data_IF_502779319584
#
_entry.id   IF_502779319584
#
_cell.length_a   1.000
_cell.length_b   1.000
_cell.length_c   1.000
_cell.angle_alpha   90.00
_cell.angle_beta   90.00
_cell.angle_gamma   90.00
#
_symmetry.space_group_name_H-M   'P 1'
#
loop_
_entity.id
_entity.type
_entity.pdbx_description
1 polymer ?
#
# COMPACT_ATOMS: atom_id res chain seq x y z
N UNK A 1 8.06 27.59 -24.21
CA UNK A 1 7.35 27.06 -23.48
C UNK A 1 6.75 25.97 -23.82
N UNK A 2 5.55 24.95 -22.29
CA UNK A 2 4.99 24.26 -22.92
C UNK A 2 3.28 24.55 -22.69
N UNK A 3 3.30 25.59 -22.81
CA UNK A 3 1.87 26.37 -22.47
C UNK A 3 0.86 26.42 -23.89
N UNK A 4 1.77 26.09 -24.98
CA UNK A 4 0.85 26.29 -26.27
C UNK A 4 -0.16 24.76 -26.66
N UNK A 5 -0.74 25.19 -27.70
CA UNK A 5 -1.62 23.48 -28.23
C UNK A 5 -0.84 23.01 -28.98
N UNK A 6 0.40 23.01 -29.42
CA UNK A 6 1.77 22.03 -29.56
C UNK A 6 2.22 21.45 -28.14
N UNK A 7 2.48 21.87 -26.97
CA UNK A 7 2.89 21.62 -25.98
C UNK A 7 1.37 20.49 -25.29
N UNK A 8 0.49 20.96 -25.69
CA UNK A 8 -0.43 20.28 -24.86
C UNK A 8 -0.62 18.72 -25.81
N UNK A 9 -0.80 18.81 -26.98
CA UNK A 9 -1.05 17.49 -28.06
C UNK A 9 0.83 17.04 -27.76
N UNK A 10 1.67 17.26 -27.59
CA UNK A 10 3.15 17.09 -26.83
C UNK A 10 2.62 15.83 -25.50
N UNK A 11 2.48 16.64 -24.84
CA UNK A 11 2.00 15.86 -23.56
C UNK A 11 1.01 14.76 -23.89
N UNK A 12 0.05 14.65 -25.00
CA UNK A 12 -0.94 13.98 -24.84
C UNK A 12 -0.04 12.47 -25.46
N UNK A 13 0.72 12.82 -26.81
CA UNK A 13 1.44 11.80 -26.74
C UNK A 13 2.72 11.64 -26.24
N UNK A 14 3.13 11.56 -25.25
CA UNK A 14 4.01 11.15 -23.78
C UNK A 14 3.44 10.03 -23.04
N UNK A 15 1.68 10.95 -22.98
CA UNK A 15 0.94 9.90 -21.99
C UNK A 15 0.62 8.80 -22.54
N UNK A 16 0.16 8.94 -23.82
CA UNK A 16 -0.46 7.67 -24.55
C UNK A 16 1.00 6.87 -24.76
N UNK A 17 2.59 7.09 -24.78
CA UNK A 17 3.26 6.26 -24.88
C UNK A 17 4.06 5.53 -23.88
N UNK A 18 3.27 6.52 -22.48
CA UNK A 18 3.66 5.80 -21.19
C UNK A 18 2.53 4.73 -21.12
N UNK A 19 1.53 5.05 -21.10
CA UNK A 19 0.43 3.79 -21.41
C UNK A 19 0.62 2.63 -22.03
N UNK A 20 1.15 2.83 -23.10
CA UNK A 20 1.07 1.77 -24.28
C UNK A 20 3.35 0.72 -23.36
N UNK A 21 3.84 1.76 -23.31
CA UNK A 21 5.25 1.12 -22.56
C UNK A 21 4.75 0.54 -20.88
N UNK A 22 3.61 0.79 -20.22
CA UNK A 22 2.66 -0.20 -19.63
C UNK A 22 2.00 -1.34 -19.84
N UNK A 23 1.19 -0.66 -20.58
CA UNK A 23 0.62 -2.41 -21.04
C UNK A 23 1.66 -3.21 -20.86
N UNK A 24 2.69 -3.04 -22.49
CA UNK A 24 3.89 -3.98 -22.35
C UNK A 24 4.58 -4.63 -21.67
N UNK A 25 5.29 -3.56 -20.14
CA UNK A 25 5.39 -4.80 -19.54
C UNK A 25 4.58 -5.20 -18.44
N UNK A 26 3.35 -4.67 -18.17
CA UNK A 26 2.25 -6.08 -17.84
C UNK A 26 2.47 -6.92 -18.12
N UNK A 27 1.71 -6.97 -19.93
CA UNK A 27 2.20 -8.36 -21.10
C UNK A 27 3.08 -9.40 -20.16
N UNK A 28 4.53 -8.57 -20.40
CA UNK A 28 5.87 -9.59 -19.48
C UNK A 28 5.71 -9.59 -18.29
N UNK A 29 4.69 -9.32 -17.25
CA UNK A 29 4.70 -9.80 -16.05
C UNK A 29 5.57 -8.88 -15.56
N UNK A 30 6.27 -7.87 -15.58
CA UNK A 30 6.73 -6.92 -15.36
C UNK A 30 6.18 -5.82 -14.64
N UNK A 31 5.60 -6.14 -13.27
CA UNK A 31 4.55 -5.44 -12.64
C UNK A 31 5.13 -4.21 -11.99
N UNK A 32 6.07 -3.74 -11.17
CA UNK A 32 6.20 -2.41 -11.26
C UNK A 32 6.82 -1.33 -11.88
N UNK A 33 7.35 -1.96 -13.16
CA UNK A 33 7.52 -1.29 -14.26
C UNK A 33 6.26 -0.97 -15.21
N UNK A 34 5.08 -2.06 -15.07
CA UNK A 34 3.63 -0.86 -15.59
C UNK A 34 2.93 0.06 -14.80
N UNK A 35 3.36 -0.35 -13.44
CA UNK A 35 2.69 0.20 -12.87
C UNK A 35 3.28 2.17 -12.58
N UNK A 36 4.94 2.03 -12.73
CA UNK A 36 5.37 3.01 -12.40
C UNK A 36 4.73 3.51 -14.09
N UNK A 37 4.73 3.29 -15.26
CA UNK A 37 4.41 4.28 -16.79
C UNK A 37 3.04 4.23 -16.51
N UNK A 38 2.18 3.73 -15.76
CA UNK A 38 0.56 3.86 -15.66
C UNK A 38 0.34 5.30 -15.05
N UNK A 39 1.40 5.45 -13.61
CA UNK A 39 1.86 6.66 -12.45
C UNK A 39 2.16 7.69 -13.72
N UNK A 40 3.18 7.53 -14.45
CA UNK A 40 3.40 8.79 -15.61
C UNK A 40 2.33 8.95 -16.48
N UNK A 41 1.76 8.18 -17.49
CA UNK A 41 0.77 8.44 -17.87
C UNK A 41 -0.63 9.39 -17.30
N UNK A 42 -0.56 9.07 -15.86
CA UNK A 42 -1.94 9.56 -15.31
C UNK A 42 -1.12 11.14 -14.93
N UNK A 43 0.14 11.16 -14.29
CA UNK A 43 0.81 12.61 -14.18
C UNK A 43 0.75 13.64 -15.21
N UNK A 44 1.25 13.27 -16.59
CA UNK A 44 1.18 13.96 -17.61
C UNK A 44 0.07 14.61 -17.75
N UNK A 45 -1.00 13.73 -18.06
CA UNK A 45 -2.01 14.43 -18.87
C UNK A 45 -3.32 14.22 -17.72
N UNK A 46 -3.46 14.55 -16.41
CA UNK A 46 -4.67 13.49 -15.52
C UNK A 46 -5.78 13.19 -16.17
N UNK A 47 -6.56 14.04 -16.68
CA UNK A 47 -7.86 14.55 -17.64
C UNK A 47 -8.02 13.75 -18.65
N UNK A 48 -6.62 13.31 -19.44
CA UNK A 48 -6.57 13.41 -20.62
C UNK A 48 -7.29 11.45 -20.69
N UNK A 49 -7.03 11.11 -22.26
CA UNK A 49 -7.65 9.61 -22.18
C UNK A 49 -6.91 8.55 -21.93
N UNK A 50 -5.35 8.75 -22.35
CA UNK A 50 -4.26 7.68 -21.93
C UNK A 50 -4.59 7.62 -20.20
N UNK A 51 -4.43 8.69 -19.25
CA UNK A 51 -4.62 8.74 -17.88
C UNK A 51 -6.26 7.76 -17.55
N UNK A 52 -6.97 8.13 -18.20
CA UNK A 52 -7.95 7.75 -17.79
C UNK A 52 -7.84 6.06 -17.93
N UNK A 53 -7.37 5.16 -19.25
CA UNK A 53 -7.30 4.19 -19.51
C UNK A 53 -6.38 3.57 -18.97
N UNK A 54 -5.01 4.46 -18.05
CA UNK A 54 -3.67 3.61 -17.24
C UNK A 54 -4.64 3.56 -15.83
N UNK A 55 -5.52 4.23 -15.30
CA UNK A 55 -6.33 4.11 -14.28
C UNK A 55 -7.78 2.85 -14.69
N UNK A 56 -8.14 2.80 -15.54
CA UNK A 56 -8.79 1.46 -15.66
C UNK A 56 -8.07 -0.07 -15.65
N UNK A 57 -6.43 0.29 -16.08
CA UNK A 57 -5.29 -0.98 -16.18
C UNK A 57 -4.75 -1.15 -15.12
N UNK A 58 -4.49 -0.34 -14.13
CA UNK A 58 -4.49 -0.32 -12.43
C UNK A 58 -5.68 -0.58 -11.77
N UNK A 59 -6.74 -0.49 -11.89
CA UNK A 59 -7.79 -1.15 -11.03
C UNK A 59 -8.06 -2.45 -11.36
N UNK A 60 -7.99 -3.24 -12.47
CA UNK A 60 -7.77 -4.69 -12.47
C UNK A 60 -6.63 -5.41 -12.12
N UNK A 61 -5.62 -4.56 -11.50
CA UNK A 61 -4.24 -5.07 -10.95
C UNK A 61 -4.93 -5.49 -9.00
N UNK A 62 -6.00 -4.71 -8.74
CA UNK A 62 -6.41 -4.90 -7.09
C UNK A 62 -6.99 -6.24 -7.06
N UNK A 63 -7.32 -6.85 -8.37
CA UNK A 63 -8.06 -7.90 -8.50
C UNK A 63 -6.50 -9.12 -8.30
N UNK A 64 -5.79 -8.93 -8.57
CA UNK A 64 -4.80 -9.86 -8.13
C UNK A 64 -4.03 -10.50 -6.90
N UNK A 65 -4.26 -9.84 -6.22
CA UNK A 65 -3.76 -9.94 -4.74
C UNK A 65 -4.54 -10.67 -4.17
N UNK A 66 -4.92 -11.95 -3.93
CA UNK A 66 -5.91 -12.40 -2.99
C UNK A 66 -5.82 -12.37 -1.37
N UNK A 67 -6.97 -12.43 -1.11
CA UNK A 67 -6.76 -12.29 0.44
C UNK A 67 -8.24 -13.33 1.01
N UNK A 68 -7.62 -13.67 2.15
CA UNK A 68 -8.24 -14.89 2.75
C UNK A 68 -8.89 -14.02 4.22
N UNK A 69 -9.95 -14.59 5.14
CA UNK A 69 -10.30 -13.89 5.74
C UNK A 69 -10.02 -14.71 6.98
N UNK A 70 -9.32 -14.31 8.30
CA UNK A 70 -9.54 -15.06 9.46
C UNK A 70 -9.58 -14.63 10.23
N UNK A 71 -10.50 -15.14 11.37
CA UNK A 71 -11.37 -14.80 12.71
C UNK A 71 -12.48 -14.67 12.46
N UNK A 72 -13.28 -14.33 13.44
CA UNK A 72 -14.47 -13.84 13.62
C UNK A 72 -15.39 -12.44 12.56
N UNK A 73 -14.44 -11.36 12.36
CA UNK A 73 -15.22 -10.89 11.39
C UNK A 73 -16.15 -10.63 10.66
N UNK A 74 -16.92 -10.48 10.30
CA UNK A 74 -17.47 -10.04 9.11
C UNK A 74 -17.41 -8.88 8.36
N UNK A 75 -16.57 -8.53 7.45
CA UNK A 75 -15.83 -8.14 6.58
C UNK A 75 -17.00 -7.24 5.77
N UNK A 76 -17.79 -5.79 5.86
CA UNK A 76 -18.16 -5.30 4.82
C UNK A 76 -17.82 -5.06 3.55
N UNK A 77 -18.59 -5.57 2.52
CA UNK A 77 -18.02 -5.23 0.78
C UNK A 77 -18.63 -3.92 0.35
N UNK A 78 -17.76 -2.97 0.07
CA UNK A 78 -18.59 -1.77 -0.72
C UNK A 78 -18.61 -2.28 -2.25
N UNK A 79 -19.18 -0.97 -3.03
CA UNK A 79 -19.40 -1.07 -4.23
C UNK A 79 -18.13 -1.41 -5.15
N UNK A 80 -17.20 -0.68 -4.40
CA UNK A 80 -15.26 -0.64 -5.26
C UNK A 80 -14.50 -2.08 -4.88
N UNK A 81 -14.91 -2.90 -4.70
CA UNK A 81 -14.47 -4.05 -3.85
C UNK A 81 -14.07 -3.59 -2.40
N UNK A 82 -14.02 -2.71 -1.50
CA UNK A 82 -13.62 -1.90 -0.37
C UNK A 82 -13.97 -3.04 0.63
N UNK A 83 -13.07 -3.39 1.54
CA UNK A 83 -13.30 -4.12 3.13
C UNK A 83 -13.35 -3.21 3.96
N UNK A 84 -14.74 -3.09 4.59
CA UNK A 84 -15.19 -2.76 5.94
C UNK A 84 -15.10 -3.25 7.03
N UNK A 85 -13.94 -2.52 8.12
CA UNK A 85 -14.24 -3.64 9.72
C UNK A 85 -15.18 -2.26 10.07
N UNK A 86 -16.68 -3.35 10.71
CA UNK A 86 -17.45 -2.12 11.22
C UNK A 86 -16.93 -2.05 12.90
N UNK A 87 -17.67 -1.01 13.66
CA UNK A 87 -17.09 -0.19 14.64
C UNK A 87 -17.07 -1.28 16.09
N UNK A 88 -16.52 -2.72 15.99
CA UNK A 88 -17.24 -3.52 17.21
C UNK A 88 -15.09 -3.91 17.52
N UNK A 89 -15.23 -3.71 18.14
CA UNK A 89 -13.85 -4.34 18.25
C UNK A 89 -13.69 -5.99 18.36
N UNK A 90 -13.01 -6.38 17.44
CA UNK A 90 -13.01 -7.73 17.36
C UNK A 90 -11.34 -8.73 17.38
N UNK A 91 -10.74 -9.19 17.70
CA UNK A 91 -9.32 -9.58 18.12
C UNK A 91 -9.09 -10.43 17.70
N UNK A 92 -8.01 -10.71 16.87
CA UNK A 92 -7.68 -12.15 15.74
C UNK A 92 -8.60 -12.37 14.69
N UNK A 93 -9.03 -10.86 14.50
CA UNK A 93 -9.76 -10.98 12.66
C UNK A 93 -8.74 -9.97 11.47
N UNK A 94 -8.27 -10.68 10.64
CA UNK A 94 -7.78 -10.51 9.53
C UNK A 94 -7.79 -10.71 8.05
N UNK A 95 -7.29 -9.72 7.10
CA UNK A 95 -7.27 -10.07 6.30
C UNK A 95 -6.12 -10.65 5.48
N UNK A 96 -5.52 -12.08 5.13
CA UNK A 96 -4.21 -12.71 5.43
C UNK A 96 -3.98 -12.86 3.93
N UNK A 97 -3.00 -12.16 3.24
CA UNK A 97 -2.69 -12.74 1.78
C UNK A 97 -2.42 -13.91 1.44
N UNK A 98 -2.86 -14.33 0.43
CA UNK A 98 -2.86 -15.81 0.09
C UNK A 98 -1.17 -16.49 -0.49
N UNK A 99 -0.78 -15.50 -0.64
CA UNK A 99 1.27 -15.59 -0.65
C UNK A 99 1.99 -14.97 0.10
N UNK A 100 3.28 -15.42 0.29
CA UNK A 100 4.50 -14.91 1.05
C UNK A 100 4.93 -13.80 0.11
N UNK A 101 5.63 -12.56 0.65
CA UNK A 101 6.65 -11.83 -0.05
C UNK A 101 7.64 -11.64 0.45
N UNK A 102 8.88 -11.37 -0.34
CA UNK A 102 10.15 -11.49 0.42
C UNK A 102 10.23 -9.88 0.13
N UNK A 103 11.07 -9.06 -1.01
CA UNK A 103 10.86 -7.73 -1.30
C UNK A 103 9.50 -7.05 -2.36
N UNK A 104 9.01 -6.53 -1.53
CA UNK A 104 7.39 -5.95 -2.24
C UNK A 104 6.95 -4.62 -2.00
N UNK A 105 6.49 -4.22 -2.46
CA UNK A 105 5.30 -3.39 -2.50
C UNK A 105 4.16 -3.79 -1.72
N UNK A 106 3.47 -2.79 -1.13
CA UNK A 106 2.13 -3.06 -0.92
C UNK A 106 1.48 -1.51 -0.44
N UNK A 107 0.84 -1.28 -2.12
CA UNK A 107 -0.26 0.01 -1.39
C UNK A 107 -1.36 -0.36 -1.84
N UNK A 108 -2.12 0.24 -0.90
CA UNK A 108 -4.01 0.94 -0.88
C UNK A 108 -4.37 2.07 0.06
N UNK A 109 -6.02 2.26 -0.40
CA UNK A 109 -6.12 3.25 0.24
C UNK A 109 -7.05 2.97 1.64
N UNK A 110 -6.98 3.50 2.59
CA UNK A 110 -7.98 3.25 4.02
C UNK A 110 -8.40 4.39 4.05
N UNK A 111 -9.33 4.33 5.45
CA UNK A 111 -10.01 5.47 5.97
C UNK A 111 -10.35 5.24 7.49
N UNK A 112 -9.92 5.66 8.37
CA UNK A 112 -10.62 6.33 9.69
C UNK A 112 -11.92 6.51 9.69
N UNK A 113 -12.89 6.16 10.35
CA UNK A 113 -13.64 6.52 9.83
C UNK A 113 -14.55 7.45 11.31
N UNK A 114 -14.00 6.72 12.29
CA UNK A 114 -14.16 7.24 13.60
C UNK A 114 -12.68 8.32 14.35
N UNK A 115 -12.55 8.89 15.09
CA UNK A 115 -11.26 9.25 15.88
C UNK A 115 -11.09 7.68 17.09
N UNK A 116 -9.93 7.74 17.12
CA UNK A 116 -9.57 6.20 18.10
C UNK A 116 -9.58 5.20 17.45
N UNK A 117 -10.16 4.90 15.71
CA UNK A 117 -10.10 3.61 15.60
C UNK A 117 -8.91 3.29 15.04
N UNK A 118 -8.43 1.72 14.77
CA UNK A 118 -7.00 1.45 14.78
C UNK A 118 -7.21 0.08 13.36
N UNK A 119 -6.11 0.43 12.66
CA UNK A 119 -6.01 -0.71 11.74
C UNK A 119 -4.31 -0.52 11.80
N UNK A 120 -3.92 -1.47 10.40
CA UNK A 120 -2.61 -1.36 9.98
C UNK A 120 -2.27 -2.44 9.52
N UNK A 121 -0.87 -2.62 8.49
CA UNK A 121 -1.00 -3.67 8.07
C UNK A 121 0.44 -4.34 8.50
N UNK A 122 0.11 -5.72 9.10
CA UNK A 122 1.25 -6.74 9.40
C UNK A 122 1.72 -7.42 8.32
N UNK A 123 3.45 -7.46 8.11
CA UNK A 123 4.56 -7.97 7.27
C UNK A 123 5.68 -9.11 7.70
N UNK A 124 6.06 -9.55 6.73
CA UNK A 124 6.73 -10.65 7.53
C UNK A 124 6.23 -11.70 8.56
N UNK A 125 5.03 -11.89 8.31
CA UNK A 125 4.30 -12.87 9.51
C UNK A 125 4.14 -13.82 8.66
N UNK A 126 4.71 -15.31 9.82
CA UNK A 126 4.46 -16.26 9.21
C UNK A 126 3.76 -17.17 8.53
N UNK A 127 2.23 -16.93 8.79
CA UNK A 127 1.05 -17.41 8.15
C UNK A 127 0.08 -17.91 8.96
N UNK A 128 0.70 -18.51 10.00
CA UNK A 128 0.31 -19.34 11.52
C UNK A 128 0.52 -18.22 12.72
N UNK A 129 -0.42 -18.31 13.96
CA UNK A 129 -0.85 -18.06 14.96
C UNK A 129 -1.33 -16.49 14.73
N UNK A 130 -1.01 -15.62 15.97
CA UNK A 130 -1.53 -14.30 15.71
C UNK A 130 -0.28 -13.33 15.18
N UNK A 131 -0.59 -12.60 14.09
CA UNK A 131 -0.02 -11.46 13.08
C UNK A 131 0.47 -10.22 14.07
N UNK A 132 -0.06 -9.91 15.31
CA UNK A 132 0.44 -9.15 16.41
C UNK A 132 1.71 -9.78 17.26
N UNK A 133 1.60 -11.22 17.40
CA UNK A 133 2.98 -11.95 18.20
C UNK A 133 3.67 -12.43 17.20
N UNK A 134 3.67 -12.23 15.73
CA UNK A 134 4.79 -12.86 15.26
C UNK A 134 4.56 -11.96 13.77
N UNK A 135 4.58 -10.81 14.06
CA UNK A 135 4.54 -9.78 12.59
C UNK A 135 5.16 -8.55 12.59
N UNK A 136 5.77 -7.80 12.08
CA UNK A 136 5.65 -6.29 12.27
C UNK A 136 4.49 -5.60 11.61
N UNK A 137 4.16 -4.79 12.43
CA UNK A 137 3.08 -3.30 11.89
C UNK A 137 2.79 -2.44 11.77
N UNK A 138 2.60 -2.25 10.68
CA UNK A 138 2.66 -0.41 10.70
C UNK A 138 1.26 0.32 10.90
N UNK A 139 1.38 1.11 11.68
CA UNK A 139 0.26 1.69 12.32
C UNK A 139 -0.51 2.13 11.61
N UNK A 140 -2.10 2.17 11.45
CA UNK A 140 -2.74 3.32 11.20
C UNK A 140 -4.23 3.83 11.44
N UNK A 141 -4.20 4.94 11.91
CA UNK A 141 -5.15 5.61 13.37
C UNK A 141 -6.34 6.73 12.43
N UNK A 142 -7.41 6.77 13.42
CA UNK A 142 -8.04 7.88 13.30
C UNK A 142 -7.55 9.13 14.09
N UNK A 143 -6.31 9.16 14.04
CA UNK A 143 -5.40 10.35 15.04
C UNK A 143 -4.86 11.29 13.97
N UNK A 144 -5.60 11.86 13.22
CA UNK A 144 -5.31 12.93 12.71
C UNK A 144 -5.22 14.27 13.10
N UNK A 145 -6.40 14.36 13.72
CA UNK A 145 -6.16 15.71 14.96
C UNK A 145 -5.71 15.85 15.93
N UNK A 146 -4.52 14.79 16.44
CA UNK A 146 -4.16 14.41 17.57
C UNK A 146 -2.87 14.89 17.64
N UNK A 147 -2.15 15.66 18.88
CA UNK A 147 -1.25 16.56 18.68
C UNK A 147 0.09 15.10 19.30
N UNK A 148 1.33 15.83 18.36
CA UNK A 148 2.15 14.73 18.73
C UNK A 148 2.61 14.00 17.57
N UNK A 149 3.98 13.11 17.59
CA UNK A 149 3.99 12.02 17.26
C UNK A 149 4.57 10.89 17.62
N UNK A 150 4.06 9.90 18.27
CA UNK A 150 4.81 8.58 18.88
C UNK A 150 4.96 7.09 18.00
N UNK A 151 5.42 5.74 18.59
CA UNK A 151 5.37 4.91 18.11
C UNK A 151 4.03 4.41 17.77
N UNK A 152 2.97 4.97 17.98
CA UNK A 152 1.34 4.46 17.94
C UNK A 152 0.62 5.46 17.33
N UNK A 153 1.37 6.19 16.12
CA UNK A 153 0.89 7.37 15.71
C UNK A 153 0.80 6.75 14.34
N UNK A 154 -0.54 7.27 13.58
CA UNK A 154 -0.54 6.44 12.23
C UNK A 154 0.81 7.01 11.25
N UNK A 155 1.26 5.89 10.63
CA UNK A 155 2.92 5.34 9.93
C UNK A 155 3.83 5.13 11.10
N UNK A 156 3.40 4.81 11.86
CA UNK A 156 4.65 4.14 12.88
C UNK A 156 4.79 2.71 12.47
N UNK A 157 6.20 2.35 13.17
CA UNK A 157 6.55 0.88 13.24
C UNK A 157 6.04 0.48 14.76
N UNK A 158 4.75 0.06 14.81
CA UNK A 158 3.75 0.30 16.23
C UNK A 158 4.94 -0.79 16.83
N UNK A 159 4.94 0.38 18.42
CA UNK A 159 6.06 0.13 19.41
C UNK A 159 7.01 0.49 19.17
N UNK A 160 7.96 0.31 18.39
CA UNK A 160 9.33 0.48 18.15
C UNK A 160 9.34 2.18 17.63
N UNK A 161 9.16 2.44 16.59
CA UNK A 161 9.54 3.94 15.44
C UNK A 161 8.32 4.78 15.47
N UNK A 162 8.66 5.64 15.91
CA UNK A 162 7.95 6.92 15.39
C UNK A 162 7.84 7.38 13.88
N UNK A 163 6.50 7.95 13.31
CA UNK A 163 6.75 8.72 11.98
C UNK A 163 7.38 10.02 11.86
N UNK A 164 7.95 10.39 10.95
CA UNK A 164 8.38 11.68 10.83
C UNK A 164 7.50 12.75 11.11
N UNK A 165 6.21 12.85 10.14
CA UNK A 165 4.98 13.87 9.71
C UNK A 165 3.84 12.99 9.84
N UNK A 166 2.90 13.82 10.40
CA UNK A 166 1.47 13.49 10.11
C UNK A 166 0.64 14.00 8.76
N UNK A 167 0.37 12.94 7.66
CA UNK A 167 -0.26 13.55 6.46
C UNK A 167 -1.52 12.81 6.43
N UNK A 168 -2.10 12.61 7.39
CA UNK A 168 -3.31 11.99 7.14
C UNK A 168 -4.39 12.75 7.03
N UNK A 169 -4.96 12.34 6.27
CA UNK A 169 -6.44 13.52 6.30
C UNK A 169 -7.63 12.58 7.38
N UNK A 170 -7.89 13.73 8.12
CA UNK A 170 -9.59 12.97 8.87
C UNK A 170 -10.68 12.64 8.24
N UNK A 171 -10.95 11.44 8.47
CA UNK A 171 -12.75 10.86 7.79
C UNK A 171 -12.46 11.01 5.97
N UNK A 172 -11.61 10.91 5.78
CA UNK A 172 -11.16 10.48 3.87
C UNK A 172 -10.40 9.48 3.62
N UNK A 173 -10.13 9.28 2.95
CA UNK A 173 -9.23 8.28 2.13
C UNK A 173 -7.85 8.75 1.46
N UNK A 174 -7.46 8.06 2.33
CA UNK A 174 -5.38 8.35 2.05
C UNK A 174 -4.64 6.99 1.95
N UNK A 175 -3.60 7.39 0.74
CA UNK A 175 -2.93 6.69 0.13
C UNK A 175 -2.03 5.83 1.27
N UNK A 176 -1.68 4.74 1.42
CA UNK A 176 -1.04 4.05 1.55
C UNK A 176 0.58 3.11 1.09
N UNK A 177 1.65 3.33 0.97
CA UNK A 177 2.50 2.57 0.63
C UNK A 177 3.64 2.09 1.59
N UNK A 178 3.80 0.99 1.81
CA UNK A 178 4.61 0.15 2.24
C UNK A 178 5.95 -0.51 1.09
N UNK A 179 7.32 -0.26 1.61
CA UNK A 179 8.21 -0.98 0.44
C UNK A 179 9.10 -1.47 1.38
N UNK A 180 9.33 -2.54 1.35
CA UNK A 180 10.34 -3.89 1.58
C UNK A 180 11.68 -4.31 0.73
N UNK A 181 12.67 -3.89 1.17
CA UNK A 181 13.82 -4.67 0.59
C UNK A 181 14.44 -5.27 1.66
N UNK A 182 14.72 -6.53 1.38
CA UNK A 182 15.54 -6.81 2.87
C UNK A 182 15.11 -6.27 4.42
N UNK A 183 15.72 -6.17 5.06
CA UNK A 183 15.71 -4.60 6.28
C UNK A 183 15.13 -3.74 6.16
N UNK A 184 15.17 -2.92 4.94
CA UNK A 184 14.70 -1.66 4.43
C UNK A 184 13.75 -1.32 4.18
N UNK A 185 12.92 -0.86 5.51
CA UNK A 185 11.28 -0.99 5.27
C UNK A 185 11.11 0.89 4.82
N UNK A 186 9.74 1.21 4.36
CA UNK A 186 9.91 2.89 3.93
C UNK A 186 8.38 2.43 4.15
N UNK A 187 7.66 4.15 4.66
CA UNK A 187 6.27 4.05 4.38
C UNK A 187 6.25 5.24 3.97
N UNK A 188 4.90 5.41 3.11
CA UNK A 188 4.57 7.00 2.44
C UNK A 188 2.55 6.90 3.02
N UNK A 189 2.60 7.92 3.23
CA UNK A 189 1.13 8.14 3.14
C UNK A 189 0.96 9.71 2.62
N UNK A 190 -0.48 9.47 1.67
CA UNK A 190 -0.63 10.28 0.71
C UNK A 190 0.55 11.18 0.08
N UNK A 191 1.55 10.04 -0.85
CA UNK A 191 3.01 10.50 -1.38
C UNK A 191 3.36 11.17 -0.65
N UNK A 192 4.11 10.92 0.23
CA UNK A 192 5.17 11.48 1.58
C UNK A 192 5.53 10.76 2.65
N UNK A 193 6.63 10.46 2.57
CA UNK A 193 7.94 9.58 3.49
C UNK A 193 7.31 10.04 4.62
N UNK A 194 6.77 9.54 5.02
CA UNK A 194 6.92 8.88 6.97
C UNK A 194 7.63 8.54 7.81
N UNK A 195 7.79 7.44 7.55
CA UNK A 195 8.89 6.71 7.78
C UNK A 195 10.14 5.73 7.32
N UNK A 196 11.23 5.81 7.46
CA UNK A 196 12.36 4.29 6.97
C UNK A 196 12.95 4.46 7.67
N UNK A 197 13.15 3.10 7.98
CA UNK A 197 13.18 1.79 9.54
C UNK A 197 14.12 1.14 9.06
N UNK A 198 14.51 0.27 9.47
CA UNK A 198 15.52 -1.59 9.51
C UNK A 198 14.48 -2.39 10.17
N UNK A 199 14.21 -3.23 9.81
CA UNK A 199 12.97 -4.33 10.20
C UNK A 199 14.25 -6.17 9.95
N UNK A 200 14.29 -6.29 11.35
CA UNK A 200 15.44 -7.65 11.00
C UNK A 200 14.21 -8.50 10.44
N UNK A 201 15.29 -9.41 9.33
CA UNK A 201 14.58 -10.41 8.69
C UNK A 201 15.33 -11.53 8.25
N UNK A 202 15.05 -12.46 8.73
CA UNK A 202 15.87 -14.28 8.66
C UNK A 202 15.97 -14.16 7.46
N UNK A 203 17.49 -14.60 7.18
CA UNK A 203 18.41 -14.67 6.08
C UNK A 203 17.81 -16.12 5.68
N UNK A 204 17.09 -17.45 6.74
CA UNK A 204 16.58 -18.63 6.34
C UNK A 204 15.65 -18.27 5.69
N UNK A 205 14.49 -17.81 5.88
CA UNK A 205 13.17 -17.59 6.28
C UNK A 205 12.76 -15.62 5.84
N UNK A 206 13.37 -15.41 4.29
CA UNK A 206 13.47 -13.73 4.23
C UNK A 206 11.72 -13.56 3.72
N UNK A 207 10.92 -14.33 3.45
CA UNK A 207 9.68 -14.16 3.23
C UNK A 207 8.58 -14.40 4.37
N UNK A 208 7.34 -14.03 4.03
CA UNK A 208 6.29 -13.76 4.87
C UNK A 208 5.02 -13.48 4.31
N UNK A 209 4.25 -13.70 4.95
CA UNK A 209 2.81 -13.43 4.65
C UNK A 209 2.15 -11.30 5.52
N UNK A 210 1.35 -11.16 4.75
CA UNK A 210 0.48 -9.59 4.98
C UNK A 210 -0.49 -10.35 5.16
N UNK A 211 -0.85 -9.31 6.82
CA UNK A 211 -2.13 -9.16 7.21
C UNK A 211 -2.93 -7.95 7.17
N UNK A 212 -3.90 -7.64 7.10
CA UNK A 212 -4.64 -6.17 7.34
C UNK A 212 -5.95 -6.56 8.64
N UNK A 213 -5.40 -5.59 9.33
CA UNK A 213 -6.49 -5.74 10.84
C UNK A 213 -7.19 -4.85 10.61
N UNK A 214 -8.37 -4.57 11.51
CA UNK A 214 -9.31 -3.53 11.89
C UNK A 214 -9.33 -3.01 13.11
N UNK A 215 -8.71 -3.54 13.96
CA UNK A 215 -9.19 -4.41 15.35
C UNK A 215 -10.21 -3.38 16.20
N UNK A 216 -9.74 -1.74 16.42
CA UNK A 216 -10.46 -0.45 17.21
C UNK A 216 -11.63 -0.70 16.05
N UNK A 217 -12.09 -1.43 15.23
CA UNK A 217 -13.21 -0.56 13.96
C UNK A 217 -12.99 0.33 13.43
N UNK A 218 -14.40 0.62 12.23
CA UNK A 218 -14.60 1.45 11.62
C UNK A 218 -12.94 1.73 10.76
N UNK A 219 -13.04 0.82 10.26
CA UNK A 219 -11.92 1.24 9.15
C UNK A 219 -11.88 0.54 7.72
N UNK A 220 -11.81 1.42 6.66
CA UNK A 220 -12.72 0.88 5.42
C UNK A 220 -11.04 0.92 5.07
N UNK A 221 -10.70 -0.49 3.91
CA UNK A 221 -9.40 -0.20 3.16
C UNK A 221 -10.25 -1.14 1.57
N UNK A 222 -9.41 -0.19 0.40
CA UNK A 222 -10.08 -0.41 -0.84
C UNK A 222 -8.30 -0.27 -1.91
N UNK A 223 -8.69 -0.71 -3.04
CA UNK A 223 -7.46 -0.77 -4.02
C UNK A 223 -6.10 -1.43 -3.28
N UNK A 224 -6.70 -2.34 -2.77
CA UNK A 224 -5.30 -3.45 -2.45
C UNK A 224 -4.49 -3.98 -2.96
N UNK A 225 -3.25 -3.95 -3.34
CA UNK A 225 -1.95 -4.61 -4.14
C UNK A 225 -1.17 -4.40 -3.80
N UNK A 226 -0.37 -5.93 -3.80
CA UNK A 226 1.09 -6.17 -3.76
C UNK A 226 1.78 -6.62 -5.08
N UNK A 227 2.79 -6.44 -5.01
CA UNK A 227 3.72 -7.13 -6.21
C UNK A 227 5.11 -6.79 -5.69
N UNK A 228 5.86 -7.87 -6.26
CA UNK A 228 7.27 -8.06 -5.91
C UNK A 228 8.24 -7.21 -6.32
N UNK A 229 9.21 -6.73 -5.72
CA UNK A 229 10.74 -6.22 -6.46
C UNK A 229 11.33 -7.11 -6.87
N UNK A 230 12.38 -7.29 -7.69
CA UNK A 230 13.53 -7.96 -7.84
C UNK A 230 14.58 -7.58 -6.46
N UNK A 231 15.25 -8.78 -6.12
CA UNK A 231 16.41 -8.72 -5.38
C UNK A 231 17.21 -7.68 -6.26
N UNK A 232 18.17 -6.77 -5.20
CA UNK A 232 18.97 -6.01 -5.96
C UNK A 232 19.81 -7.06 -6.26
N UNK A 233 20.57 -7.22 -7.52
CA UNK A 233 21.45 -8.52 -7.71
C UNK A 233 22.74 -7.32 -6.93
N UNK A 234 23.41 -8.85 -5.73
CA UNK A 234 24.50 -8.27 -5.05
C UNK A 234 25.59 -7.78 -5.67
N UNK A 235 26.05 -6.60 -5.55
CA UNK A 235 27.41 -6.14 -6.39
C UNK A 235 28.25 -6.55 -5.70
N UNK A 236 28.76 -7.55 -6.59
CA UNK A 236 30.26 -8.11 -6.08
C UNK A 236 31.20 -6.47 -6.10
N UNK A 237 31.20 -6.66 -5.22
CA UNK A 237 32.20 -5.97 -4.03
C UNK A 237 33.73 -6.75 -3.99
N UNK A 238 34.42 -6.21 -5.65
CA UNK A 238 35.90 -6.23 -5.45
C UNK A 238 36.29 -5.69 -4.63
#
# INVERSE_FOLDING_TARGET
GRSGPEGKEFLQTFASHSLEQGKLALAENRLPEAIASFDAAIALVPDGQAAKAAQAEKAQLYGRTKWKVAGKRDWERGSDGEWGADAKRIDGAYLVSEGDYENFVCEFEWMAEKPGAQGGLYFHYAGEGNPFDFGYKIHLAGDADQQGLDQYSTGALFGSDAPKKKVAKKNAWNKFRLTVVGPDTKVEINDEVVLETDVPVSKAEPRGYLAIDGVGGSFRYRKILVYELKTPSAKRQE
#
